data_IF_819877456578
#
_entry.id   IF_819877456578
#
_cell.length_a   1.000
_cell.length_b   1.000
_cell.length_c   1.000
_cell.angle_alpha   90.00
_cell.angle_beta   90.00
_cell.angle_gamma   90.00
#
_symmetry.space_group_name_H-M   'P 1'
#
loop_
_entity.id
_entity.type
_entity.pdbx_description
1 polymer ?
#
# COMPACT_ATOMS: atom_id res chain seq x y z
N UNK A 1 7.59 13.36 39.74
CA UNK A 1 5.71 14.00 40.01
C UNK A 1 5.04 13.69 39.30
N UNK A 2 3.36 13.55 40.49
CA UNK A 2 2.18 12.94 40.26
C UNK A 2 1.55 13.89 40.00
N UNK A 3 0.54 14.02 39.17
CA UNK A 3 -0.90 15.22 39.18
C UNK A 3 -1.50 14.24 38.76
N UNK A 4 -2.70 14.63 39.85
CA UNK A 4 -4.13 13.92 40.02
C UNK A 4 -5.11 14.78 39.43
N UNK A 5 -5.71 14.76 38.12
CA UNK A 5 -6.95 15.47 37.45
C UNK A 5 -7.80 14.32 37.37
N UNK A 6 -8.46 14.74 38.08
CA UNK A 6 -10.04 14.54 38.43
C UNK A 6 -11.25 14.96 37.67
N UNK A 7 -12.49 14.14 37.19
CA UNK A 7 -13.47 14.48 37.00
C UNK A 7 -14.07 15.81 37.22
N UNK A 8 -14.33 17.27 36.35
CA UNK A 8 -15.03 18.09 36.25
C UNK A 8 -13.22 19.91 36.28
N UNK A 9 -13.14 20.52 37.22
CA UNK A 9 -12.39 21.25 36.87
C UNK A 9 -10.89 21.46 37.71
N UNK A 10 -10.06 21.03 36.71
CA UNK A 10 -8.75 21.07 37.77
C UNK A 10 -8.17 22.58 37.48
N UNK A 11 -7.35 23.57 38.14
CA UNK A 11 -6.55 24.61 38.57
C UNK A 11 -5.36 24.22 38.56
N UNK A 12 -3.98 24.95 38.01
CA UNK A 12 -2.91 24.43 38.39
C UNK A 12 -2.91 26.00 38.64
N UNK A 13 -2.00 26.22 39.79
CA UNK A 13 -1.78 27.77 39.77
C UNK A 13 -0.18 28.08 40.55
N UNK A 14 0.25 28.96 40.80
CA UNK A 14 1.78 29.12 41.34
C UNK A 14 2.64 30.45 40.57
N UNK A 15 3.62 31.18 41.12
CA UNK A 15 4.20 31.89 40.77
C UNK A 15 4.87 31.96 38.77
N UNK A 16 5.61 32.92 38.79
CA UNK A 16 6.17 32.91 37.19
C UNK A 16 7.23 32.09 37.09
N UNK A 17 7.75 31.34 36.59
CA UNK A 17 9.05 30.17 36.38
C UNK A 17 8.56 28.93 37.47
N UNK A 18 6.81 28.63 38.19
CA UNK A 18 7.19 27.50 38.52
C UNK A 18 6.86 26.14 37.79
N UNK A 19 6.78 26.21 36.71
CA UNK A 19 6.57 25.15 35.53
C UNK A 19 5.28 24.63 35.19
N UNK A 20 3.83 25.46 35.16
CA UNK A 20 2.41 25.61 35.66
C UNK A 20 2.12 24.99 34.18
N UNK A 21 2.84 25.57 32.78
CA UNK A 21 2.93 25.68 31.46
C UNK A 21 3.44 24.05 30.50
N UNK A 22 4.78 23.83 31.78
CA UNK A 22 5.12 22.62 31.67
C UNK A 22 4.09 21.29 31.96
N UNK A 23 3.34 21.49 32.37
CA UNK A 23 2.24 20.67 32.80
C UNK A 23 1.51 20.28 31.28
N UNK A 24 1.04 21.67 30.73
CA UNK A 24 0.42 21.22 29.63
C UNK A 24 1.13 20.89 28.06
N UNK A 25 2.72 21.39 28.20
CA UNK A 25 3.41 20.52 27.49
C UNK A 25 4.06 19.19 27.54
N UNK A 26 3.88 18.31 28.76
CA UNK A 26 4.21 17.34 29.12
C UNK A 26 2.59 16.74 28.55
N UNK A 27 1.66 16.91 28.58
CA UNK A 27 0.34 15.97 27.91
C UNK A 27 0.86 16.29 26.10
N UNK A 28 0.86 17.48 25.73
CA UNK A 28 0.97 17.43 24.43
C UNK A 28 2.25 16.66 24.14
N UNK A 29 3.15 16.71 24.68
CA UNK A 29 4.49 15.53 24.77
C UNK A 29 4.19 14.44 24.42
N UNK A 30 3.05 13.63 25.09
CA UNK A 30 2.59 11.76 25.08
C UNK A 30 2.09 11.91 23.56
N UNK A 31 0.85 12.79 23.37
CA UNK A 31 -0.29 12.60 22.34
C UNK A 31 1.10 13.03 21.07
N UNK A 32 2.23 12.99 21.15
CA UNK A 32 3.12 12.84 20.40
C UNK A 32 2.60 14.26 19.29
N UNK A 33 2.83 15.35 19.10
CA UNK A 33 2.49 16.33 17.93
C UNK A 33 3.68 16.13 16.87
N UNK A 34 2.86 16.82 15.52
CA UNK A 34 4.22 16.78 14.48
C UNK A 34 5.13 17.54 14.76
N UNK A 35 5.37 18.25 15.28
CA UNK A 35 6.66 19.48 15.67
C UNK A 35 6.59 19.67 17.13
N UNK A 36 7.89 19.57 17.25
CA UNK A 36 8.34 20.27 18.13
C UNK A 36 8.28 21.27 19.15
N UNK A 37 8.82 22.46 17.87
CA UNK A 37 7.58 23.91 18.20
C UNK A 37 6.47 23.86 18.72
N UNK A 38 5.82 23.17 18.96
CA UNK A 38 4.25 23.10 19.74
C UNK A 38 4.65 22.68 20.85
N UNK A 39 5.33 22.14 21.38
CA UNK A 39 5.87 21.52 23.30
C UNK A 39 7.11 23.09 23.24
N UNK A 40 7.33 24.19 22.47
CA UNK A 40 8.45 25.14 23.03
C UNK A 40 9.58 24.65 23.12
N UNK A 41 9.86 23.24 22.30
CA UNK A 41 11.52 23.04 22.12
C UNK A 41 11.84 23.42 20.78
N UNK A 42 12.77 23.79 20.63
CA UNK A 42 13.61 23.29 19.29
C UNK A 42 14.54 22.03 18.73
N UNK A 43 14.95 21.65 19.81
CA UNK A 43 15.23 20.02 19.33
C UNK A 43 14.79 18.78 20.85
N UNK A 44 14.70 17.90 20.22
CA UNK A 44 14.27 16.77 21.19
C UNK A 44 15.27 16.62 22.38
N UNK A 45 16.20 17.51 22.45
CA UNK A 45 17.82 17.43 23.48
C UNK A 45 16.77 18.33 24.73
N UNK A 46 16.17 19.35 24.28
CA UNK A 46 15.93 20.47 24.74
C UNK A 46 14.88 20.22 25.88
N UNK A 47 13.96 18.80 25.93
CA UNK A 47 12.93 18.23 26.89
C UNK A 47 13.88 18.00 28.14
N UNK A 48 14.57 17.59 28.07
CA UNK A 48 16.09 16.88 29.02
C UNK A 48 16.57 17.82 29.85
N UNK A 49 16.33 17.57 30.87
CA UNK A 49 16.35 17.95 31.87
C UNK A 49 18.21 18.96 31.73
N UNK A 50 18.71 19.69 31.37
CA UNK A 50 19.92 19.90 31.80
C UNK A 50 20.44 20.52 33.41
N UNK A 51 20.42 19.93 33.99
CA UNK A 51 20.71 19.95 35.43
C UNK A 51 20.64 21.54 36.25
N UNK A 52 20.50 22.14 35.38
CA UNK A 52 20.63 24.34 35.78
C UNK A 52 21.69 24.50 36.45
N UNK A 53 21.97 25.26 37.42
CA UNK A 53 22.82 25.62 38.65
C UNK A 53 23.37 24.49 39.45
N UNK A 54 22.27 23.57 39.75
CA UNK A 54 22.89 23.01 41.09
C UNK A 54 23.02 21.38 41.09
N UNK A 55 22.54 20.84 39.68
CA UNK A 55 22.54 19.49 39.58
C UNK A 55 22.85 18.78 38.48
N UNK A 56 23.12 17.43 38.08
CA UNK A 56 23.64 17.46 37.42
C UNK A 56 22.61 17.10 35.93
N UNK A 57 23.31 17.47 34.32
CA UNK A 57 22.39 16.88 33.54
C UNK A 57 21.26 15.56 33.69
N UNK A 58 20.21 15.10 33.66
CA UNK A 58 20.03 14.07 32.83
C UNK A 58 19.84 13.79 31.81
N UNK A 59 20.10 12.22 31.46
CA UNK A 59 20.04 11.67 30.30
C UNK A 59 18.44 10.98 30.15
N UNK A 60 17.55 11.24 30.06
CA UNK A 60 16.51 10.48 30.16
C UNK A 60 15.52 11.94 30.39
N UNK A 61 14.03 11.52 29.71
CA UNK A 61 12.62 11.94 30.26
C UNK A 61 11.99 11.48 29.94
N UNK A 62 10.55 11.14 30.56
CA UNK A 62 9.64 10.62 30.30
C UNK A 62 8.27 10.78 31.07
N UNK A 63 7.81 10.90 30.60
CA UNK A 63 5.93 11.39 30.78
C UNK A 63 4.88 10.58 30.66
N UNK A 64 4.33 10.17 31.09
CA UNK A 64 3.09 8.89 31.66
C UNK A 64 1.55 9.53 31.31
N UNK A 65 0.61 9.28 30.85
CA UNK A 65 -0.61 9.67 30.77
C UNK A 65 -1.33 8.67 31.03
N UNK A 66 -2.52 8.69 31.99
CA UNK A 66 -3.25 7.89 32.49
C UNK A 66 -4.81 8.24 32.18
N UNK A 67 -5.39 7.24 31.47
CA UNK A 67 -6.71 7.86 31.10
C UNK A 67 -7.80 6.65 31.47
N UNK A 68 -8.54 7.21 32.66
CA UNK A 68 -9.51 6.72 32.75
C UNK A 68 -10.46 6.26 31.00
N UNK A 69 -10.93 4.57 31.28
CA UNK A 69 -11.73 4.27 30.38
C UNK A 69 -12.51 3.13 30.11
N UNK A 70 -13.74 3.75 32.09
CA UNK A 70 -14.89 2.75 32.03
C UNK A 70 -15.63 2.30 30.55
N UNK A 71 -16.29 1.65 31.20
CA UNK A 71 -17.69 0.88 29.98
C UNK A 71 -18.57 2.25 30.40
N UNK A 72 -18.97 2.56 28.97
CA UNK A 72 -20.11 3.97 29.03
C UNK A 72 -21.52 2.78 28.65
N UNK A 73 -22.74 3.48 29.17
CA UNK A 73 -23.99 3.05 28.96
C UNK A 73 -24.08 2.15 27.78
N UNK A 74 -23.99 3.00 26.47
CA UNK A 74 -24.19 1.83 25.89
C UNK A 74 -23.40 0.39 25.49
N UNK A 75 -22.41 0.39 26.63
CA UNK A 75 -21.60 -0.88 26.34
C UNK A 75 -19.98 -0.93 25.84
N UNK A 76 -19.97 0.50 25.28
CA UNK A 76 -18.76 0.85 24.50
C UNK A 76 -17.47 1.32 25.51
N UNK A 77 -16.49 1.59 25.22
CA UNK A 77 -15.47 2.11 26.04
C UNK A 77 -14.84 3.30 24.81
N UNK A 78 -14.45 4.53 25.75
CA UNK A 78 -13.52 5.64 24.83
C UNK A 78 -12.90 5.32 23.86
N UNK A 79 -11.98 4.65 25.02
CA UNK A 79 -10.59 4.05 24.16
C UNK A 79 -10.71 2.78 23.76
N UNK A 80 -9.98 2.33 21.86
CA UNK A 80 -10.37 0.94 21.78
C UNK A 80 -9.48 -0.06 22.77
N UNK A 81 -9.64 -0.38 24.04
CA UNK A 81 -8.88 -1.02 24.53
C UNK A 81 -9.83 -1.45 25.88
N UNK A 82 -9.69 -2.73 25.88
CA UNK A 82 -10.75 -3.71 26.75
C UNK A 82 -10.36 -3.55 28.60
N UNK A 83 -9.76 -2.18 28.82
CA UNK A 83 -9.39 -2.24 30.18
C UNK A 83 -9.94 -0.87 30.87
N UNK A 84 -9.85 -0.46 32.22
CA UNK A 84 -9.75 0.39 32.92
C UNK A 84 -9.59 1.46 33.06
N UNK A 85 -8.11 1.34 32.53
CA UNK A 85 -7.21 2.28 32.79
C UNK A 85 -6.47 2.10 31.60
N UNK A 86 -5.88 3.70 30.65
CA UNK A 86 -4.71 2.99 29.62
C UNK A 86 -3.75 3.72 29.70
N UNK A 87 -2.74 3.50 30.03
CA UNK A 87 -1.29 4.08 30.67
C UNK A 87 -0.76 4.12 29.58
N UNK A 88 -0.38 5.49 28.81
CA UNK A 88 0.72 6.14 27.51
C UNK A 88 2.00 6.42 27.87
N UNK A 89 2.89 6.07 27.56
CA UNK A 89 4.06 6.76 28.23
C UNK A 89 5.16 7.03 26.40
N UNK A 90 5.75 8.43 26.67
CA UNK A 90 6.65 8.59 26.33
C UNK A 90 7.83 8.86 26.58
N UNK A 91 8.78 8.79 26.40
CA UNK A 91 10.44 8.79 27.04
C UNK A 91 11.11 9.00 25.86
N UNK A 92 12.19 9.64 25.90
CA UNK A 92 13.58 10.30 25.56
C UNK A 92 14.81 10.26 25.99
N UNK A 93 15.57 9.26 25.47
CA UNK A 93 16.83 9.28 26.07
C UNK A 93 17.68 9.68 25.01
N UNK A 94 19.37 10.24 25.51
CA UNK A 94 20.56 10.34 24.65
C UNK A 94 21.29 8.72 25.11
N UNK A 95 21.44 8.57 23.88
CA UNK A 95 22.66 7.67 23.47
C UNK A 95 24.22 8.13 24.26
N UNK A 96 24.71 7.49 24.36
CA UNK A 96 26.48 7.96 24.80
C UNK A 96 26.88 8.70 23.44
N UNK A 97 26.16 8.75 22.07
CA UNK A 97 27.11 9.20 20.84
C UNK A 97 25.99 10.35 20.90
N UNK A 98 25.40 11.03 21.66
CA UNK A 98 24.31 12.39 21.92
C UNK A 98 23.47 12.10 20.83
N UNK A 99 23.00 11.14 20.37
CA UNK A 99 21.42 11.03 19.62
C UNK A 99 19.99 10.88 20.26
N UNK A 100 19.00 10.99 19.90
CA UNK A 100 18.17 11.07 20.63
C UNK A 100 17.38 9.76 19.92
N UNK A 101 17.38 8.99 21.40
CA UNK A 101 15.97 7.81 20.73
C UNK A 101 14.48 7.92 21.84
N UNK A 102 13.45 8.25 20.54
CA UNK A 102 12.34 8.54 21.22
C UNK A 102 11.12 6.84 21.38
N UNK A 103 10.78 6.05 22.62
CA UNK A 103 10.25 4.99 23.24
C UNK A 103 8.92 5.72 23.46
N UNK A 104 8.11 4.63 22.46
CA UNK A 104 6.33 5.10 23.07
C UNK A 104 6.22 3.26 23.81
N UNK A 105 5.29 3.93 24.75
CA UNK A 105 4.75 2.63 25.55
C UNK A 105 3.51 2.81 25.75
N UNK A 106 2.43 1.78 25.92
CA UNK A 106 0.66 1.37 25.47
C UNK A 106 1.03 0.27 27.07
N UNK A 107 0.35 0.75 27.86
CA UNK A 107 0.36 -0.24 29.38
C UNK A 107 1.75 -0.75 29.89
N UNK A 108 2.68 -0.53 29.61
CA UNK A 108 4.20 -1.24 29.84
C UNK A 108 4.55 -1.65 28.70
N UNK A 109 4.05 -1.87 27.50
CA UNK A 109 4.44 -2.56 26.08
C UNK A 109 5.10 -1.79 25.31
N UNK A 110 5.96 -2.22 24.39
CA UNK A 110 6.63 -1.15 23.65
C UNK A 110 5.43 -0.55 22.35
N UNK A 111 5.25 0.52 21.96
CA UNK A 111 4.26 0.60 20.89
C UNK A 111 5.07 1.76 19.84
N UNK A 112 4.41 2.38 18.89
CA UNK A 112 4.53 3.41 17.92
C UNK A 112 3.48 4.56 18.37
N UNK A 113 3.98 5.50 17.53
CA UNK A 113 3.64 6.80 17.46
C UNK A 113 2.21 6.58 16.70
N UNK A 114 1.97 6.09 15.81
CA UNK A 114 0.72 5.87 14.88
C UNK A 114 0.02 4.86 15.99
N UNK A 115 -0.03 3.75 16.82
CA UNK A 115 -0.65 3.40 17.13
C UNK A 115 -1.17 4.19 18.76
N UNK A 116 -0.81 5.44 19.33
CA UNK A 116 -1.09 6.36 20.01
C UNK A 116 -2.29 7.03 19.22
N UNK A 117 -1.63 7.84 17.69
CA UNK A 117 -2.78 8.55 17.10
C UNK A 117 -4.03 7.15 16.95
N UNK A 118 -4.01 6.41 16.81
CA UNK A 118 -5.15 5.74 16.21
C UNK A 118 -6.15 5.65 17.48
N UNK A 119 -5.37 4.97 18.61
CA UNK A 119 -5.98 4.66 19.86
C UNK A 119 -6.65 6.34 20.54
N UNK A 120 -6.08 7.59 19.92
CA UNK A 120 -6.63 8.75 20.70
C UNK A 120 -7.11 9.26 19.88
N UNK A 121 -7.11 9.21 18.32
CA UNK A 121 -8.09 9.55 17.38
C UNK A 121 -9.77 8.74 17.45
N UNK A 122 -9.93 7.77 18.19
CA UNK A 122 -11.23 7.11 18.49
C UNK A 122 -11.78 7.69 19.66
N UNK A 123 -11.05 8.09 20.58
CA UNK A 123 -11.60 9.04 21.37
C UNK A 123 -11.45 10.69 21.09
N UNK A 124 -11.47 11.00 20.19
CA UNK A 124 -11.47 12.51 19.54
C UNK A 124 -9.95 13.19 20.01
N UNK A 125 -9.49 12.63 21.00
CA UNK A 125 -8.26 13.35 21.53
C UNK A 125 -6.58 12.98 20.31
N UNK A 126 -6.69 14.67 19.51
CA UNK A 126 -5.77 14.68 18.30
C UNK A 126 -4.80 15.74 19.22
N UNK A 127 -3.26 15.49 18.94
CA UNK A 127 -2.65 16.04 19.71
C UNK A 127 -2.33 17.56 18.94
N UNK A 128 -3.17 17.53 17.80
CA UNK A 128 -3.02 18.79 16.55
C UNK A 128 -4.83 19.58 16.87
N UNK A 129 -5.67 18.68 17.59
CA UNK A 129 -7.08 19.24 18.44
C UNK A 129 -7.04 20.34 19.07
N UNK A 130 -8.05 21.09 18.58
CA UNK A 130 -8.79 21.92 19.56
C UNK A 130 -9.14 22.17 21.26
N UNK A 131 -9.18 20.78 21.21
CA UNK A 131 -9.25 20.21 22.80
C UNK A 131 -8.25 20.45 23.76
N UNK A 132 -7.13 20.71 23.22
CA UNK A 132 -5.63 21.50 24.13
C UNK A 132 -5.49 22.94 23.79
N UNK A 133 -5.96 23.97 24.50
CA UNK A 133 -5.30 25.16 23.47
C UNK A 133 -3.99 25.68 24.48
N UNK A 134 -3.05 26.40 23.77
CA UNK A 134 -2.25 27.14 24.25
C UNK A 134 -2.09 28.15 24.36
N UNK A 135 -0.97 28.81 25.23
CA UNK A 135 -0.59 30.50 25.50
C UNK A 135 -0.59 30.98 23.85
N UNK A 136 -1.33 31.98 23.37
CA UNK A 136 -1.22 32.33 22.28
C UNK A 136 -2.55 32.03 20.86
N UNK A 137 -3.05 30.47 21.24
CA UNK A 137 -3.66 29.97 20.51
C UNK A 137 -4.88 30.99 20.18
N UNK A 138 -5.57 31.07 20.84
CA UNK A 138 -6.59 32.19 21.01
C UNK A 138 -6.31 33.46 20.25
N UNK A 139 -5.39 34.14 20.58
CA UNK A 139 -5.28 35.11 19.45
C UNK A 139 -4.59 35.01 18.11
N UNK A 140 -4.10 33.90 17.29
CA UNK A 140 -4.01 32.82 16.55
C UNK A 140 -5.18 32.64 16.01
N UNK A 141 -5.87 32.03 16.35
CA UNK A 141 -7.65 32.18 15.54
C UNK A 141 -7.89 33.49 15.01
N UNK A 142 -7.91 34.35 15.93
CA UNK A 142 -8.54 35.73 15.50
C UNK A 142 -7.89 36.52 14.30
N UNK A 143 -6.50 35.86 14.05
CA UNK A 143 -5.67 36.11 13.10
C UNK A 143 -5.83 35.36 11.81
N UNK A 144 -6.46 34.45 11.73
CA UNK A 144 -6.69 33.31 10.91
C UNK A 144 -7.83 34.00 9.69
N UNK A 145 -7.07 33.44 8.34
CA UNK A 145 -7.82 33.77 7.58
C UNK A 145 -9.30 32.97 7.23
N UNK A 146 -10.12 33.43 6.64
CA UNK A 146 -11.80 32.51 6.49
C UNK A 146 -11.52 31.37 6.29
N UNK A 147 -10.34 30.38 5.60
CA UNK A 147 -10.09 29.01 5.01
C UNK A 147 -10.26 28.56 6.02
N UNK A 148 -8.32 29.24 6.53
CA UNK A 148 -8.18 28.61 8.25
C UNK A 148 -9.21 28.01 9.30
N UNK A 149 -10.08 28.89 9.64
CA UNK A 149 -11.15 28.85 10.37
C UNK A 149 -12.12 28.28 9.85
N UNK A 150 -12.22 27.99 8.54
CA UNK A 150 -13.20 26.87 8.38
C UNK A 150 -12.61 25.30 8.47
N UNK A 151 -10.96 24.98 8.98
CA UNK A 151 -10.56 23.93 9.34
C UNK A 151 -10.71 23.94 10.00
N UNK A 152 -10.58 24.91 10.98
CA UNK A 152 -11.08 24.89 12.64
C UNK A 152 -11.93 24.49 12.94
N UNK A 153 -12.90 24.59 12.05
CA UNK A 153 -14.79 24.26 12.14
C UNK A 153 -14.95 22.21 11.95
N UNK A 154 -14.16 22.44 10.72
CA UNK A 154 -14.57 20.89 9.76
C UNK A 154 -13.78 20.01 10.68
N UNK A 155 -12.58 20.56 11.60
CA UNK A 155 -11.86 19.63 12.76
C UNK A 155 -12.67 19.05 13.78
N UNK A 156 -13.50 20.25 14.30
CA UNK A 156 -14.15 20.15 15.50
C UNK A 156 -15.18 19.43 15.27
N UNK A 157 -15.71 19.40 14.48
CA UNK A 157 -16.93 18.79 13.42
C UNK A 157 -17.00 17.31 13.26
N UNK A 158 -15.38 16.67 13.20
CA UNK A 158 -15.13 15.61 12.86
C UNK A 158 -14.57 15.39 11.55
N UNK A 159 -14.92 16.12 10.75
CA UNK A 159 -15.41 15.64 9.42
C UNK A 159 -14.09 15.77 8.32
N UNK A 160 -12.90 16.50 9.10
CA UNK A 160 -11.63 16.08 8.40
C UNK A 160 -11.22 14.83 8.50
N UNK A 161 -12.06 13.72 9.31
CA UNK A 161 -11.53 12.19 8.63
C UNK A 161 -12.31 11.48 7.54
N UNK A 162 -13.58 11.77 7.20
CA UNK A 162 -14.11 11.48 5.68
C UNK A 162 -13.38 12.16 4.86
N UNK A 163 -12.93 13.39 4.74
CA UNK A 163 -12.49 13.59 3.80
C UNK A 163 -10.87 13.49 3.96
N UNK A 164 -10.23 12.46 4.76
CA UNK A 164 -8.78 12.00 4.74
C UNK A 164 -8.98 10.50 3.87
N UNK A 165 -10.24 10.10 4.30
CA UNK A 165 -11.30 8.67 3.53
C UNK A 165 -11.09 9.02 2.50
N UNK A 166 -11.74 10.08 2.27
CA UNK A 166 -12.61 10.61 0.65
C UNK A 166 -10.80 10.52 -0.50
N UNK A 167 -9.69 11.08 0.17
CA UNK A 167 -8.54 11.43 -0.06
C UNK A 167 -7.74 10.45 -0.66
N UNK A 168 -8.06 9.09 0.42
CA UNK A 168 -7.54 7.93 -0.11
C UNK A 168 -8.43 7.26 -1.11
N UNK A 169 -9.58 7.13 -0.93
CA UNK A 169 -10.78 6.16 -2.03
C UNK A 169 -10.05 7.13 -3.56
N UNK A 170 -9.92 8.40 -3.64
CA UNK A 170 -9.55 9.22 -4.91
C UNK A 170 -8.26 8.69 -5.40
N UNK A 171 -7.42 8.28 -4.79
CA UNK A 171 -5.84 7.95 -5.00
C UNK A 171 -6.18 6.57 -5.36
N UNK A 172 -7.02 5.53 -4.85
CA UNK A 172 -6.86 4.55 -5.08
C UNK A 172 -7.78 4.49 -6.76
N UNK A 173 -8.74 5.25 -6.24
CA UNK A 173 -9.52 5.28 -7.91
C UNK A 173 -8.67 5.37 -8.95
N UNK A 174 -7.67 6.49 -9.17
CA UNK A 174 -6.78 6.97 -10.22
C UNK A 174 -5.80 5.18 -10.44
N UNK A 175 -5.41 5.27 -8.89
CA UNK A 175 -4.55 4.04 -9.48
C UNK A 175 -5.50 2.67 -10.12
N UNK A 176 -6.42 2.40 -9.85
CA UNK A 176 -7.09 1.25 -10.82
C UNK A 176 -7.46 1.57 -12.03
N UNK A 177 -8.27 3.21 -12.47
CA UNK A 177 -7.70 3.94 -13.77
C UNK A 177 -6.92 3.42 -14.52
N UNK A 178 -5.59 3.81 -13.84
CA UNK A 178 -3.99 3.45 -14.74
C UNK A 178 -4.27 2.20 -15.01
N UNK A 179 -4.44 0.98 -14.50
CA UNK A 179 -4.39 -0.43 -14.50
C UNK A 179 -5.35 -0.96 -15.43
N UNK A 180 -6.42 -0.58 -15.64
CA UNK A 180 -7.43 -0.17 -16.16
C UNK A 180 -6.66 0.13 -17.84
N UNK A 181 -6.46 1.14 -17.92
CA UNK A 181 -5.49 1.86 -19.30
C UNK A 181 -4.54 0.55 -19.75
N UNK A 182 -3.79 0.11 -19.04
CA UNK A 182 -2.52 -0.89 -19.22
C UNK A 182 -3.21 -2.11 -19.26
N UNK A 183 -4.45 -2.67 -18.92
CA UNK A 183 -5.15 -3.96 -19.55
C UNK A 183 -5.77 -4.03 -20.73
N UNK A 184 -6.14 -2.37 -20.86
CA UNK A 184 -7.33 -2.63 -22.51
C UNK A 184 -5.96 -2.21 -23.67
N UNK A 185 -4.69 -1.56 -23.29
CA UNK A 185 -3.15 -1.94 -24.13
C UNK A 185 -2.82 -3.18 -24.82
N UNK A 186 -3.15 -4.17 -23.14
CA UNK A 186 -2.55 -5.35 -23.55
C UNK A 186 -3.47 -6.02 -23.90
N UNK A 187 -5.02 -5.68 -24.01
CA UNK A 187 -6.11 -6.64 -24.56
C UNK A 187 -5.96 -6.44 -26.15
N UNK A 188 -5.55 -5.21 -26.79
CA UNK A 188 -5.82 -4.40 -27.78
C UNK A 188 -4.35 -5.42 -28.76
N UNK A 189 -3.50 -5.50 -27.98
CA UNK A 189 -2.05 -5.87 -28.75
C UNK A 189 -2.11 -7.68 -28.39
N UNK A 190 -2.93 -8.31 -27.65
CA UNK A 190 -3.09 -9.88 -27.94
C UNK A 190 -4.25 -9.75 -28.85
N UNK A 191 -5.15 -9.03 -28.75
CA UNK A 191 -5.96 -9.38 -30.31
C UNK A 191 -5.39 -8.86 -31.65
N UNK A 192 -4.92 -8.16 -31.94
CA UNK A 192 -3.97 -7.51 -33.09
C UNK A 192 -3.25 -9.17 -33.21
N UNK A 193 -2.53 -9.19 -32.23
CA UNK A 193 -1.43 -10.95 -32.44
C UNK A 193 -2.27 -12.07 -32.80
N UNK A 194 -3.44 -12.09 -32.09
CA UNK A 194 -4.36 -13.01 -32.43
C UNK A 194 -5.16 -13.01 -34.05
N UNK A 195 -5.12 -12.03 -34.20
CA UNK A 195 -5.73 -11.95 -35.94
C UNK A 195 -4.55 -12.24 -36.49
N UNK A 196 -3.31 -11.95 -36.50
CA UNK A 196 -2.47 -12.37 -37.22
C UNK A 196 -2.19 -14.07 -37.22
N UNK A 197 -1.83 -14.41 -36.00
CA UNK A 197 -1.79 -16.28 -35.88
C UNK A 197 -2.91 -16.77 -36.47
N UNK A 198 -4.08 -16.37 -36.55
CA UNK A 198 -5.17 -16.76 -37.19
C UNK A 198 -4.98 -16.96 -38.83
N UNK A 199 -4.39 -15.72 -39.67
CA UNK A 199 -4.01 -15.44 -41.05
C UNK A 199 -3.09 -16.69 -41.11
N UNK A 200 -1.94 -16.80 -40.17
CA UNK A 200 -0.69 -17.81 -40.54
C UNK A 200 -1.38 -18.89 -40.52
N UNK A 201 -2.31 -19.72 -39.52
CA UNK A 201 -2.91 -20.50 -39.45
C UNK A 201 -3.76 -21.11 -40.75
N UNK A 202 -4.72 -20.37 -40.93
CA UNK A 202 -5.09 -20.17 -42.72
C UNK A 202 -4.53 -20.67 -43.78
N UNK A 203 -3.21 -19.89 -43.71
CA UNK A 203 -2.10 -19.96 -44.82
C UNK A 203 -1.54 -21.22 -44.66
N UNK A 204 -0.92 -21.68 -43.06
CA UNK A 204 -0.70 -23.53 -42.84
C UNK A 204 -1.44 -24.15 -43.08
N UNK A 205 -2.98 -24.22 -43.22
CA UNK A 205 -3.97 -25.35 -43.76
C UNK A 205 -3.67 -25.69 -44.77
N UNK A 206 -4.11 -24.62 -45.62
CA UNK A 206 -4.18 -24.36 -47.22
C UNK A 206 -2.86 -24.96 -47.72
N UNK A 207 -1.50 -24.59 -47.44
CA UNK A 207 -0.32 -25.06 -47.55
C UNK A 207 -0.34 -26.47 -46.94
N UNK A 208 -0.99 -27.19 -46.29
CA UNK A 208 -1.27 -28.50 -45.60
C UNK A 208 -1.76 -29.54 -47.05
N UNK A 209 -2.64 -28.69 -47.01
CA UNK A 209 -3.80 -29.23 -47.99
C UNK A 209 -3.23 -29.66 -49.25
N UNK A 210 -2.88 -28.72 -49.70
CA UNK A 210 -2.35 -28.34 -51.11
C UNK A 210 -1.15 -29.42 -51.38
N UNK A 211 -0.06 -30.15 -50.24
CA UNK A 211 0.77 -30.67 -50.10
C UNK A 211 0.16 -31.94 -50.19
N UNK A 212 -0.55 -32.41 -49.04
CA UNK A 212 -1.59 -33.34 -49.40
C UNK A 212 -1.74 -33.73 -50.93
N UNK A 213 -2.83 -32.98 -51.20
CA UNK A 213 -3.34 -33.25 -52.75
C UNK A 213 -1.66 -33.61 -53.60
N UNK A 214 -0.92 -33.09 -53.33
CA UNK A 214 0.83 -33.42 -54.43
C UNK A 214 1.02 -34.79 -54.33
N UNK A 215 1.15 -34.68 -52.40
CA UNK A 215 1.95 -36.52 -52.57
C UNK A 215 0.77 -37.32 -53.23
N UNK A 216 -1.06 -36.81 -52.89
CA UNK A 216 -1.73 -38.21 -53.71
C UNK A 216 -1.83 -38.12 -55.62
N UNK A 217 -1.58 -36.91 -55.82
CA UNK A 217 -1.29 -37.20 -57.44
C UNK A 217 -0.28 -37.67 -57.97
N UNK A 218 1.25 -37.31 -57.30
CA UNK A 218 2.10 -37.92 -57.11
C UNK A 218 2.04 -39.68 -57.14
N UNK A 219 1.06 -40.29 -56.13
CA UNK A 219 1.03 -41.94 -55.83
C UNK A 219 0.26 -42.02 -57.51
N UNK A 220 -0.59 -41.67 -57.61
CA UNK A 220 -1.40 -41.90 -58.79
C UNK A 220 -0.67 -41.89 -60.40
N UNK A 221 0.33 -40.96 -60.15
CA UNK A 221 1.33 -40.82 -61.33
C UNK A 221 2.48 -41.58 -61.18
N UNK A 222 3.04 -42.75 -60.22
CA UNK A 222 3.65 -43.28 -59.73
C UNK A 222 3.05 -45.13 -60.52
N UNK A 223 1.55 -44.75 -60.12
CA UNK A 223 1.21 -45.81 -59.97
C UNK A 223 0.84 -46.06 -61.71
N UNK A 224 0.17 -44.80 -62.23
CA UNK A 224 0.17 -45.38 -63.80
C UNK A 224 1.51 -45.64 -64.30
N UNK A 225 2.38 -45.02 -64.43
CA UNK A 225 3.86 -45.27 -64.71
C UNK A 225 4.72 -46.58 -64.83
N UNK A 226 3.96 -47.10 -63.16
CA UNK A 226 4.50 -48.39 -63.44
C UNK A 226 3.70 -49.43 -63.74
N UNK A 227 1.85 -49.74 -64.33
CA UNK A 227 0.94 -49.96 -64.78
C UNK A 227 1.25 -50.30 -66.67
N UNK A 228 1.94 -48.83 -66.69
CA UNK A 228 2.67 -48.95 -68.33
C UNK A 228 3.55 -49.59 -68.80
N UNK A 229 4.91 -49.92 -67.56
CA UNK A 229 6.12 -50.25 -67.63
C UNK A 229 5.67 -51.94 -67.63
N UNK A 230 4.75 -52.41 -66.34
CA UNK A 230 3.85 -53.87 -67.19
C UNK A 230 3.74 -54.34 -68.08
N UNK A 231 2.82 -53.37 -68.80
CA UNK A 231 1.91 -53.69 -69.63
C UNK A 231 2.76 -54.01 -70.82
N UNK A 232 4.14 -52.81 -70.89
CA UNK A 232 4.86 -52.62 -72.16
C UNK A 232 6.22 -54.18 -71.70
N UNK A 233 6.22 -54.31 -70.55
CA UNK A 233 7.23 -55.93 -70.23
C UNK A 233 6.33 -57.05 -70.91
N UNK A 234 5.04 -57.30 -70.41
CA UNK A 234 4.13 -58.34 -70.79
C UNK A 234 4.39 -58.20 -72.62
N UNK A 235 3.82 -56.78 -73.15
CA UNK A 235 4.12 -56.65 -74.43
C UNK A 235 5.38 -57.61 -75.32
N UNK A 236 6.55 -56.90 -74.56
CA UNK A 236 8.13 -57.56 -74.90
C UNK A 236 7.77 -59.11 -75.17
N UNK A 237 7.14 -59.52 -73.68
CA UNK A 237 7.41 -61.00 -73.55
C UNK A 237 6.60 -61.68 -74.20
N UNK A 238 5.27 -61.35 -74.94
CA UNK A 238 4.35 -61.75 -76.10
C UNK A 238 5.23 -61.50 -77.68
N UNK A 239 6.35 -60.59 -77.87
CA UNK A 239 6.68 -60.67 -79.08
C UNK A 239 8.05 -61.89 -78.78
N UNK A 240 8.58 -61.85 -78.13
CA UNK A 240 9.87 -62.66 -77.75
C UNK A 240 9.30 -64.18 -77.25
N UNK A 241 7.53 -64.58 -77.20
CA UNK A 241 6.85 -65.66 -77.93
C UNK A 241 6.53 -66.04 -79.06
N UNK A 242 6.79 -64.91 -79.75
CA UNK A 242 6.05 -64.83 -81.25
C UNK A 242 7.34 -65.57 -82.13
N UNK A 243 8.49 -64.39 -81.98
CA UNK A 243 9.34 -64.81 -82.89
C UNK A 243 9.88 -66.19 -83.26
N UNK A 244 10.27 -66.64 -81.88
CA UNK A 244 11.23 -68.12 -82.40
C UNK A 244 10.30 -68.80 -83.15
N UNK A 245 8.68 -69.56 -83.57
CA UNK A 245 8.05 -69.97 -83.81
C UNK A 245 8.26 -69.18 -85.40
N UNK A 246 8.50 -67.99 -85.46
CA UNK A 246 8.73 -67.33 -87.29
C UNK A 246 9.59 -67.89 -88.12
N UNK A 247 10.77 -68.22 -87.32
CA UNK A 247 12.16 -68.44 -87.61
C UNK A 247 12.35 -70.10 -88.18
N UNK A 248 11.13 -70.57 -87.47
CA UNK A 248 11.18 -72.17 -87.41
C UNK A 248 10.66 -72.57 -88.55
N UNK A 249 9.73 -71.42 -89.03
CA UNK A 249 8.91 -71.73 -90.45
C UNK A 249 9.31 -71.53 -91.18
N UNK A 250 10.30 -71.07 -91.15
CA UNK A 250 11.25 -70.71 -92.91
C UNK A 250 12.32 -71.98 -93.08
N UNK A 251 12.60 -72.83 -92.25
CA UNK A 251 13.65 -74.23 -92.37
C UNK A 251 12.98 -75.13 -93.11
#
# INVERSE_FOLDING_TARGET
>A
MVVPLERGFTAITGPNGSGKSNCGDAIQFVLGPRSNKTIRAQNSKDLIFNGGNNHNAARSCSVTLVFANPTLDNGRRRLPLNMDEVRMSRSIRLTKSGNVVTNYQLNGEESSQKSFHRILGAANARPDGYNIVLQGDVTSLAKMTAKERRKVLDSVAGVTLYDDEIRKADRQKDSVDDYIERIKLLEDNQKARLKELKKQKDLAVKVKDLVDELNQARIISYQASYASQIAEKEYQSLIHISEPTRLLAIA
#
